data_IF_451792316054
#
_entry.id   IF_451792316054
#
_cell.length_a   1.000
_cell.length_b   1.000
_cell.length_c   1.000
_cell.angle_alpha   90.00
_cell.angle_beta   90.00
_cell.angle_gamma   90.00
#
_symmetry.space_group_name_H-M   'P 1'
#
loop_
_entity.id
_entity.type
_entity.pdbx_description
1 polymer ?
#
# COMPACT_ATOMS: atom_id res chain seq x y z
N UNK A 1 5.64 -13.48 10.52
CA UNK A 1 5.51 -12.09 10.56
C UNK A 1 6.70 -11.55 11.49
N UNK A 2 6.73 -12.51 12.68
CA UNK A 2 7.48 -11.62 13.90
C UNK A 2 9.17 -11.50 13.48
N UNK A 3 9.89 -12.36 12.72
CA UNK A 3 11.55 -12.09 12.22
C UNK A 3 11.41 -10.85 11.84
N UNK A 4 10.50 -10.17 10.90
CA UNK A 4 10.85 -9.28 9.69
C UNK A 4 10.74 -8.27 10.64
N UNK A 5 9.80 -7.61 11.48
CA UNK A 5 9.60 -6.67 12.60
C UNK A 5 10.63 -6.48 13.38
N UNK A 6 11.57 -7.24 13.30
CA UNK A 6 13.08 -7.34 14.15
C UNK A 6 14.22 -6.55 13.75
N UNK A 7 13.99 -6.86 12.34
CA UNK A 7 15.28 -6.54 11.55
C UNK A 7 15.36 -5.61 10.89
N UNK A 8 14.18 -4.46 11.21
CA UNK A 8 13.76 -2.91 10.46
C UNK A 8 14.20 -1.75 11.43
N UNK A 9 14.70 -0.85 11.01
CA UNK A 9 15.37 -0.13 12.27
C UNK A 9 13.82 0.79 12.63
N UNK A 10 13.95 1.25 13.32
CA UNK A 10 12.70 1.85 14.38
C UNK A 10 12.61 3.69 13.29
N UNK A 11 11.48 3.73 12.74
CA UNK A 11 11.07 5.09 12.21
C UNK A 11 10.34 5.24 12.27
N UNK A 12 9.56 6.58 11.47
CA UNK A 12 8.63 6.51 11.83
C UNK A 12 7.36 6.21 11.21
N UNK A 13 8.18 6.35 9.85
CA UNK A 13 7.74 5.67 8.25
C UNK A 13 7.41 4.11 8.89
N UNK A 14 8.02 3.26 9.38
CA UNK A 14 8.24 1.59 9.61
C UNK A 14 7.39 1.71 10.49
N UNK A 15 6.97 2.29 11.56
CA UNK A 15 5.88 1.96 12.91
C UNK A 15 4.35 2.11 11.90
N UNK A 16 4.15 2.94 11.30
CA UNK A 16 3.20 2.89 10.34
C UNK A 16 2.86 1.63 9.17
N UNK A 17 4.15 1.36 9.11
CA UNK A 17 3.89 -0.15 7.92
C UNK A 17 4.24 -1.76 8.69
N UNK A 18 4.48 -1.52 9.47
CA UNK A 18 4.10 -2.46 11.00
C UNK A 18 2.93 -2.69 11.25
N UNK A 19 2.76 -1.15 11.80
CA UNK A 19 0.81 -1.34 12.11
C UNK A 19 -0.01 -1.90 11.12
N UNK A 20 0.43 -1.27 9.99
CA UNK A 20 -0.57 -1.55 8.81
C UNK A 20 -0.62 -2.93 8.63
N UNK A 21 0.85 -4.36 8.64
CA UNK A 21 0.68 -5.45 8.45
C UNK A 21 0.27 -6.25 9.11
N UNK A 22 0.40 -5.64 10.94
CA UNK A 22 -0.11 -6.35 12.03
C UNK A 22 -1.79 -6.31 12.07
N UNK A 23 -2.25 -5.33 11.15
CA UNK A 23 -3.78 -4.88 11.37
C UNK A 23 -4.36 -5.46 10.25
N UNK A 24 -3.73 -5.90 8.87
CA UNK A 24 -4.07 -6.57 7.73
C UNK A 24 -4.00 -8.29 8.53
N UNK A 25 -2.74 -9.09 8.74
CA UNK A 25 -2.60 -10.10 9.26
C UNK A 25 -4.30 -10.13 10.29
N UNK A 26 -4.40 -9.50 11.61
CA UNK A 26 -5.33 -9.59 12.24
C UNK A 26 -6.86 -9.77 12.01
N UNK A 27 -6.89 -8.58 10.82
CA UNK A 27 -8.29 -8.22 11.05
C UNK A 27 -8.88 -9.81 9.14
N UNK A 28 -8.17 -10.07 8.97
CA UNK A 28 -7.65 -10.88 7.42
C UNK A 28 -7.68 -9.89 6.67
N UNK A 29 -7.20 -8.69 6.25
CA UNK A 29 -8.38 -8.11 4.91
C UNK A 29 -7.72 -8.75 3.70
N UNK A 30 -8.35 -8.30 2.92
CA UNK A 30 -8.73 -8.42 1.74
C UNK A 30 -7.26 -7.94 0.77
N UNK A 31 -7.38 -6.50 0.72
CA UNK A 31 -6.37 -5.96 0.30
C UNK A 31 -5.94 -3.79 1.20
N UNK A 32 -4.82 -3.76 0.63
CA UNK A 32 -4.16 -2.46 1.04
C UNK A 32 -4.07 -1.70 0.15
N UNK A 33 -4.76 -0.32 0.38
CA UNK A 33 -4.86 0.56 -0.41
C UNK A 33 -3.95 1.97 -0.48
N UNK A 34 -2.81 1.67 -0.90
CA UNK A 34 -1.32 2.69 -0.70
C UNK A 34 -1.30 3.93 -1.92
N UNK A 35 -1.75 4.91 -1.44
CA UNK A 35 -1.80 6.02 -1.97
C UNK A 35 -0.42 6.45 -2.14
N UNK A 36 0.36 6.67 -3.05
CA UNK A 36 1.57 7.30 -3.09
C UNK A 36 2.10 8.07 -4.33
N UNK A 37 3.26 8.74 -4.21
CA UNK A 37 3.48 9.59 -5.27
C UNK A 37 5.01 9.26 -5.83
N UNK A 38 5.57 8.75 -5.11
CA UNK A 38 7.09 8.06 -5.74
C UNK A 38 7.31 6.62 -5.16
N UNK A 39 6.21 6.04 -4.69
CA UNK A 39 6.19 4.43 -4.32
C UNK A 39 6.53 3.90 -3.02
N UNK A 40 7.13 5.16 -2.27
CA UNK A 40 7.51 4.55 -1.02
C UNK A 40 6.57 3.56 0.21
N UNK A 41 5.31 3.99 0.03
CA UNK A 41 4.43 4.46 1.16
C UNK A 41 4.19 2.13 0.94
N UNK A 42 4.45 2.00 -0.67
CA UNK A 42 3.91 0.58 -1.42
C UNK A 42 4.91 -0.09 -0.98
N UNK A 43 6.61 0.58 -0.66
CA UNK A 43 6.88 -0.29 -0.66
C UNK A 43 7.49 -0.84 0.64
N UNK A 44 7.02 0.30 1.76
CA UNK A 44 7.36 0.22 3.07
C UNK A 44 6.36 -0.92 3.58
N UNK A 45 5.45 -1.02 3.09
CA UNK A 45 4.15 -1.65 3.49
C UNK A 45 4.55 -3.46 2.87
N UNK A 46 5.09 -3.47 1.34
CA UNK A 46 5.83 -4.53 1.03
C UNK A 46 6.69 -5.07 1.37
N UNK A 47 7.39 -4.83 1.85
CA UNK A 47 8.94 -5.65 2.78
C UNK A 47 8.14 -6.09 4.39
N UNK A 48 6.92 -5.91 4.72
CA UNK A 48 6.59 -6.69 5.83
C UNK A 48 6.19 -7.87 5.02
N UNK A 49 5.92 -7.92 3.99
CA UNK A 49 5.03 -9.00 2.75
C UNK A 49 3.83 -9.63 3.81
N UNK A 50 3.04 -8.19 4.16
CA UNK A 50 1.63 -9.39 4.29
C UNK A 50 0.56 -10.39 3.05
N UNK A 51 -0.04 -10.63 4.19
CA UNK A 51 -0.65 -11.72 2.90
C UNK A 51 -1.68 -11.03 2.27
N UNK A 52 -2.41 -9.74 2.61
CA UNK A 52 -3.44 -9.06 1.73
C UNK A 52 -2.06 -8.47 0.51
N UNK A 53 -3.78 -8.53 -0.76
CA UNK A 53 -3.18 -7.56 -2.07
C UNK A 53 -2.75 -6.43 -1.28
N UNK A 54 -1.48 -6.16 -1.76
CA UNK A 54 -1.10 -4.20 -1.91
C UNK A 54 -1.33 -3.53 -3.54
N UNK A 55 -2.44 -2.27 -3.14
CA UNK A 55 -2.89 -1.97 -3.81
C UNK A 55 -2.24 -0.33 -4.37
N UNK A 56 -1.03 -0.09 -5.23
CA UNK A 56 -0.36 1.24 -5.04
C UNK A 56 -1.43 2.36 -5.89
N UNK A 57 -2.06 3.07 -5.68
CA UNK A 57 -2.41 4.45 -6.45
C UNK A 57 -1.60 5.15 -6.78
N UNK A 58 -1.20 5.89 -7.56
CA UNK A 58 -0.49 6.77 -7.98
C UNK A 58 -0.95 7.86 -9.34
N UNK A 59 -0.60 9.12 -9.46
CA UNK A 59 -0.66 9.90 -10.54
C UNK A 59 0.02 9.42 -11.54
N UNK A 60 2.04 8.91 -11.26
CA UNK A 60 2.82 9.10 -11.82
C UNK A 60 2.72 7.43 -12.93
N UNK A 61 2.68 7.54 -14.04
CA UNK A 61 2.80 6.21 -14.59
C UNK A 61 4.33 5.47 -14.59
N UNK A 62 5.62 6.39 -14.21
CA UNK A 62 6.94 6.04 -13.78
C UNK A 62 6.72 5.14 -12.60
N UNK A 63 5.66 5.81 -11.52
CA UNK A 63 6.01 5.07 -10.25
C UNK A 63 5.01 3.87 -10.65
N UNK A 64 4.23 3.86 -10.95
CA UNK A 64 3.20 2.70 -11.58
C UNK A 64 3.94 1.68 -12.13
N UNK A 65 4.96 2.02 -12.68
CA UNK A 65 6.37 0.94 -13.60
C UNK A 65 6.91 0.59 -12.59
N UNK A 66 7.51 1.63 -11.67
CA UNK A 66 8.45 0.95 -10.80
C UNK A 66 7.70 0.26 -9.41
N UNK A 67 6.59 0.21 -9.35
CA UNK A 67 6.07 -0.32 -8.42
C UNK A 67 5.45 -1.75 -8.82
N UNK A 68 5.56 -1.86 -10.50
CA UNK A 68 5.07 -3.31 -10.82
C UNK A 68 5.99 -4.43 -10.43
N UNK A 69 7.24 -4.08 -10.21
CA UNK A 69 8.29 -4.79 -9.79
C UNK A 69 8.30 -4.94 -8.15
N UNK A 70 7.74 -4.50 -7.52
CA UNK A 70 7.41 -4.46 -5.82
C UNK A 70 6.65 -5.82 -5.21
N UNK A 71 7.29 -6.93 -4.86
CA UNK A 71 6.65 -7.53 -4.57
C UNK A 71 5.13 -7.23 -3.75
N UNK A 72 4.17 -8.33 -4.18
CA UNK A 72 2.88 -7.86 -4.06
C UNK A 72 1.67 -6.80 -4.32
N UNK A 73 2.55 -5.80 -5.06
CA UNK A 73 1.81 -4.60 -5.05
C UNK A 73 1.51 -4.31 -7.02
N UNK A 74 0.25 -4.42 -6.84
CA UNK A 74 -0.47 -4.00 -8.15
C UNK A 74 -0.88 -2.76 -8.27
N UNK A 75 -0.27 -1.83 -8.90
CA UNK A 75 -0.37 -0.46 -8.96
C UNK A 75 -1.16 -0.38 -10.42
N UNK A 76 -2.02 1.37 -9.83
CA UNK A 76 -3.11 1.59 -10.44
C UNK A 76 -3.17 3.25 -10.85
N UNK A 77 -2.44 3.44 -12.32
CA UNK A 77 -2.79 5.44 -12.35
C UNK A 77 -4.03 5.89 -12.17
N UNK A 78 -4.33 6.91 -11.67
CA UNK A 78 -5.08 7.84 -11.29
C UNK A 78 -4.57 9.39 -10.89
N UNK A 79 -5.68 10.38 -11.75
CA UNK A 79 -5.66 11.93 -11.23
C UNK A 79 -5.37 12.07 -9.97
N UNK A 80 -4.39 12.55 -8.92
CA UNK A 80 -3.98 12.66 -7.91
C UNK A 80 -5.35 14.26 -7.13
N UNK A 81 -5.61 14.05 -6.13
CA UNK A 81 -6.63 15.08 -5.64
C UNK A 81 -5.94 15.46 -3.86
N UNK A 82 -6.05 16.54 -4.42
CA UNK A 82 -5.37 17.70 -3.07
C UNK A 82 -6.23 17.44 -1.50
N UNK A 83 -7.45 17.01 -1.69
CA UNK A 83 -7.77 16.64 -0.22
C UNK A 83 -7.74 15.05 0.23
N UNK A 84 -7.69 14.37 1.04
CA UNK A 84 -7.79 13.52 1.99
C UNK A 84 -8.42 12.61 1.88
N UNK A 85 -9.88 13.06 1.73
CA UNK A 85 -11.27 12.56 1.59
C UNK A 85 -11.53 12.35 0.59
N UNK A 86 -10.96 13.02 -0.41
CA UNK A 86 -11.17 12.67 -1.81
C UNK A 86 -10.04 11.42 -2.14
N UNK A 87 -8.83 11.36 -1.92
CA UNK A 87 -8.03 10.47 -1.87
C UNK A 87 -9.07 8.92 -1.11
N UNK A 88 -9.33 9.45 -0.46
CA UNK A 88 -10.33 8.11 0.57
C UNK A 88 -11.26 7.64 -0.47
N UNK A 89 -12.12 8.02 -0.90
CA UNK A 89 -13.48 8.23 -1.60
C UNK A 89 -13.33 7.18 -2.91
N UNK A 90 -12.18 7.69 -3.89
CA UNK A 90 -11.51 7.13 -4.92
C UNK A 90 -10.84 5.88 -4.54
N UNK A 91 -10.34 5.66 -3.43
CA UNK A 91 -9.75 4.19 -2.98
C UNK A 91 -10.48 3.14 -2.90
N UNK A 92 -11.92 3.39 -2.05
CA UNK A 92 -13.14 2.93 -2.09
C UNK A 92 -13.56 2.30 -3.34
N UNK A 93 -13.53 2.92 -4.48
CA UNK A 93 -14.21 2.95 -5.91
C UNK A 93 -13.52 1.74 -6.36
N UNK A 94 -12.22 1.91 -6.34
CA UNK A 94 -10.95 1.36 -7.37
C UNK A 94 -10.72 0.05 -6.85
N UNK A 95 -11.06 -0.27 -5.44
CA UNK A 95 -11.38 -1.16 -3.89
C UNK A 95 -12.21 -2.58 -5.14
N UNK A 96 -13.82 -1.15 -5.18
CA UNK A 96 -14.59 -2.33 -6.09
C UNK A 96 -14.61 -3.22 -7.18
N UNK A 97 -14.37 -2.16 -7.86
CA UNK A 97 -13.77 -2.53 -9.52
C UNK A 97 -12.83 -3.91 -9.52
N UNK A 98 -11.83 -4.13 -8.53
CA UNK A 98 -10.93 -4.97 -8.63
C UNK A 98 -11.65 -6.21 -7.40
N UNK A 99 -12.31 -6.29 -7.21
CA UNK A 99 -13.34 -7.45 -5.99
C UNK A 99 -14.09 -8.07 -7.21
N UNK A 100 -14.86 -7.59 -8.01
CA UNK A 100 -15.48 -7.45 -9.36
C UNK A 100 -14.89 -8.44 -10.40
#
# INVERSE_FOLDING_TARGET
MSDRTKLVETSLVNAIGISVAHTALNLNVKAIVAATESGSTARTISKYRPHSDIIAVTPSEETARQCSIVWGVQPVVKKGRKSTDALLTMQLQQLLKLVE
#
